data_IF_141664110257
#
_entry.id   IF_141664110257
#
_cell.length_a   1.000
_cell.length_b   1.000
_cell.length_c   1.000
_cell.angle_alpha   90.00
_cell.angle_beta   90.00
_cell.angle_gamma   90.00
#
_symmetry.space_group_name_H-M   'P 1'
#
loop_
_entity.id
_entity.type
_entity.pdbx_description
1 polymer ?
#
# COMPACT_ATOMS: atom_id res chain seq x y z
N UNK A 1 14.86 -12.78 0.89
CA UNK A 1 15.13 -11.35 1.13
C UNK A 1 13.23 -11.16 1.16
N UNK A 2 12.36 -10.55 1.99
CA UNK A 2 11.01 -10.36 1.51
C UNK A 2 10.65 -8.91 2.23
N UNK A 3 9.51 -8.38 1.93
CA UNK A 3 9.05 -7.18 2.40
C UNK A 3 8.74 -7.26 4.08
N UNK A 4 9.02 -6.52 4.77
CA UNK A 4 8.56 -6.71 6.27
C UNK A 4 7.65 -5.78 6.52
N UNK A 5 6.36 -6.63 7.41
CA UNK A 5 5.28 -5.59 7.40
C UNK A 5 4.40 -6.53 8.54
N UNK A 6 3.70 -5.48 9.34
CA UNK A 6 2.45 -5.98 10.26
C UNK A 6 1.09 -5.92 9.47
N UNK A 7 0.87 -7.40 9.41
CA UNK A 7 -0.82 -7.34 8.85
C UNK A 7 -2.27 -6.95 9.60
N UNK A 8 -1.64 -6.63 10.85
CA UNK A 8 -2.78 -6.51 11.72
C UNK A 8 -3.02 -4.85 11.39
N UNK A 9 -1.72 -4.20 11.49
CA UNK A 9 -1.14 -2.58 11.23
C UNK A 9 -1.74 -2.36 9.83
N UNK A 10 -1.55 -2.94 8.62
CA UNK A 10 -2.44 -2.52 7.43
C UNK A 10 -4.14 -2.81 6.75
N UNK A 11 -4.54 -4.03 7.99
CA UNK A 11 -5.96 -4.12 7.99
C UNK A 11 -6.65 -2.81 9.01
N UNK A 12 -5.88 -2.31 9.94
CA UNK A 12 -6.49 -1.36 10.99
C UNK A 12 -6.38 0.09 9.79
N UNK A 13 -5.34 0.35 8.90
CA UNK A 13 -5.07 1.13 8.08
C UNK A 13 -5.76 1.36 7.16
N UNK A 14 -6.32 0.38 6.44
CA UNK A 14 -7.02 0.00 5.35
C UNK A 14 -8.51 -0.34 5.69
N UNK A 15 -8.84 -0.37 7.17
CA UNK A 15 -10.28 -1.01 7.03
C UNK A 15 -11.14 -1.77 6.10
N UNK A 16 -9.72 -2.79 5.84
CA UNK A 16 -10.29 -4.06 4.99
C UNK A 16 -8.98 -5.36 5.31
N UNK A 17 -9.56 -6.30 4.84
CA UNK A 17 -8.80 -7.53 5.17
C UNK A 17 -8.25 -7.67 3.68
N UNK A 18 -6.76 -8.24 3.39
CA UNK A 18 -6.31 -8.28 2.54
C UNK A 18 -7.02 -9.23 1.55
N UNK A 19 -6.83 -9.31 0.30
CA UNK A 19 -7.30 -10.12 -0.88
C UNK A 19 -5.96 -10.88 -1.61
N UNK A 20 -6.20 -11.93 -1.50
CA UNK A 20 -4.85 -12.80 -1.93
C UNK A 20 -4.94 -12.94 -3.52
N UNK A 21 -4.20 -12.50 -4.29
CA UNK A 21 -3.71 -12.69 -5.84
C UNK A 21 -2.95 -14.20 -5.34
N UNK A 22 -4.28 -14.95 -6.10
CA UNK A 22 -3.45 -16.60 -6.41
C UNK A 22 -3.81 -17.14 -5.25
N UNK A 23 -2.69 -18.27 -4.95
CA UNK A 23 -2.64 -19.11 -3.97
C UNK A 23 -2.02 -18.03 -2.86
N UNK A 24 -2.28 -18.15 -1.76
CA UNK A 24 -1.71 -17.37 -0.66
C UNK A 24 -0.39 -17.43 -0.15
N UNK A 25 -0.10 -18.56 -0.58
CA UNK A 25 1.57 -19.13 -0.58
C UNK A 25 2.58 -18.08 -1.53
N UNK A 26 1.76 -17.38 -2.68
CA UNK A 26 2.46 -16.67 -3.63
C UNK A 26 2.89 -15.08 -2.86
N UNK A 27 2.24 -15.06 -1.53
CA UNK A 27 2.85 -13.84 -1.17
C UNK A 27 2.53 -12.50 -1.71
N UNK A 28 1.46 -12.38 -2.82
CA UNK A 28 0.57 -11.32 -3.14
C UNK A 28 -1.00 -11.63 -2.98
N UNK A 29 -0.89 -9.75 -2.51
CA UNK A 29 -1.93 -9.61 -1.84
C UNK A 29 -2.17 -8.13 -2.46
N UNK A 30 -3.99 -7.82 -2.19
CA UNK A 30 -3.97 -6.47 -2.21
C UNK A 30 -4.84 -5.89 -0.75
N UNK A 31 -4.61 -4.77 -0.48
CA UNK A 31 -5.67 -3.80 0.14
C UNK A 31 -6.30 -2.91 -0.53
N UNK A 32 -7.60 -2.27 -0.22
CA UNK A 32 -8.32 -1.59 -0.61
C UNK A 32 -9.21 -0.64 0.51
N UNK A 33 -9.29 0.99 0.32
CA UNK A 33 -9.72 1.60 0.72
C UNK A 33 -10.48 2.71 0.04
N UNK A 34 -11.70 3.03 0.83
CA UNK A 34 -12.56 4.10 0.18
C UNK A 34 -12.86 4.96 0.98
N UNK A 35 -12.93 6.34 0.39
CA UNK A 35 -13.19 7.37 1.13
C UNK A 35 -14.04 8.14 0.13
N UNK A 36 -15.41 8.72 0.58
CA UNK A 36 -16.44 9.26 -0.19
C UNK A 36 -16.06 8.79 -1.63
N UNK A 37 -15.86 9.52 -2.96
CA UNK A 37 -15.20 8.94 -4.16
C UNK A 37 -13.95 8.58 -4.60
N UNK A 38 -13.02 8.91 -3.65
CA UNK A 38 -11.55 8.23 -4.20
C UNK A 38 -11.65 6.98 -3.66
N UNK A 39 -10.81 6.16 -4.29
CA UNK A 39 -10.26 4.50 -3.55
C UNK A 39 -8.66 4.29 -4.22
N UNK A 40 -8.32 3.98 -2.77
CA UNK A 40 -6.91 3.90 -2.76
C UNK A 40 -6.26 2.11 -2.90
N UNK A 41 -5.77 1.76 -3.74
CA UNK A 41 -5.17 0.26 -3.44
C UNK A 41 -3.90 -0.23 -3.12
N UNK A 42 -3.72 -0.90 -2.78
CA UNK A 42 -1.96 -1.15 -1.93
C UNK A 42 -1.96 -2.65 -2.94
N UNK A 43 -1.60 -3.18 -3.31
CA UNK A 43 -0.72 -4.55 -4.17
C UNK A 43 0.43 -4.79 -3.20
N UNK A 44 1.19 -5.80 -2.54
CA UNK A 44 2.00 -6.12 -1.87
C UNK A 44 2.20 -7.21 -2.51
N UNK A 45 3.82 -7.40 -3.07
CA UNK A 45 4.85 -9.06 -3.50
C UNK A 45 5.52 -8.95 -2.26
N UNK A 46 5.25 -10.22 -1.58
CA UNK A 46 6.48 -10.12 -0.55
C UNK A 46 7.46 -10.50 -0.70
N UNK A 47 7.97 -11.18 -1.65
CA UNK A 47 9.01 -12.31 -2.18
C UNK A 47 9.42 -11.57 -3.41
N UNK A 48 8.91 -11.02 -4.28
CA UNK A 48 9.40 -10.68 -5.32
C UNK A 48 9.82 -8.79 -4.91
N UNK A 49 9.41 -8.26 -3.73
CA UNK A 49 9.78 -7.35 -3.16
C UNK A 49 9.42 -6.33 -3.77
N UNK A 50 8.11 -5.73 -4.12
CA UNK A 50 7.46 -4.64 -4.35
C UNK A 50 6.33 -4.49 -4.17
N UNK A 51 5.82 -3.58 -4.62
CA UNK A 51 4.43 -2.54 -4.27
C UNK A 51 4.09 -1.85 -5.49
N UNK A 52 2.78 -2.01 -5.30
CA UNK A 52 2.07 -0.90 -6.50
C UNK A 52 0.93 -0.56 -6.02
N UNK A 53 0.86 0.60 -5.85
CA UNK A 53 0.05 2.05 -5.11
C UNK A 53 -0.90 2.39 -5.96
N UNK A 54 -1.73 2.42 -6.22
CA UNK A 54 -3.43 3.28 -7.15
C UNK A 54 -4.06 4.30 -6.18
N UNK A 55 -3.99 5.32 -7.03
CA UNK A 55 -5.45 6.01 -6.26
C UNK A 55 -6.35 6.38 -7.81
N UNK A 56 -7.94 5.95 -7.27
CA UNK A 56 -8.79 6.45 -8.37
C UNK A 56 -10.07 7.53 -7.90
N UNK A 57 -10.05 7.93 -8.40
CA UNK A 57 -11.58 8.80 -8.26
C UNK A 57 -12.74 8.52 -9.37
N UNK A 58 -14.25 8.47 -8.64
CA UNK A 58 -15.25 7.58 -9.33
C UNK A 58 -14.52 6.88 -10.58
N UNK A 59 -14.00 5.41 -10.15
CA UNK A 59 -13.87 4.43 -10.64
C UNK A 59 -12.09 5.14 -11.62
N UNK A 60 -12.06 6.38 -12.08
CA UNK A 60 -10.66 6.42 -12.88
C UNK A 60 -9.82 7.12 -12.25
N UNK A 61 -8.77 6.23 -12.80
CA UNK A 61 -7.15 6.00 -12.28
C UNK A 61 -6.50 6.98 -12.39
N UNK A 62 -6.50 8.18 -11.24
CA UNK A 62 -5.50 9.15 -11.19
C UNK A 62 -4.19 9.14 -11.01
N UNK A 63 -3.71 8.16 -10.46
CA UNK A 63 -2.40 7.92 -10.40
C UNK A 63 -2.09 6.32 -9.81
N UNK A 64 -1.30 5.60 -10.43
CA UNK A 64 -0.75 4.50 -10.28
C UNK A 64 0.83 3.93 -10.75
N UNK A 65 1.41 3.69 -9.61
CA UNK A 65 3.05 3.59 -9.69
C UNK A 65 3.22 2.48 -8.79
N UNK A 66 4.31 1.20 -9.61
CA UNK A 66 4.43 0.89 -9.18
C UNK A 66 6.29 0.65 -8.38
N UNK A 67 6.56 0.28 -7.21
CA UNK A 67 7.70 1.08 -6.51
C UNK A 67 8.52 -0.64 -6.28
N UNK A 68 9.71 -0.81 -6.49
CA UNK A 68 10.67 -2.35 -6.28
C UNK A 68 11.60 -1.79 -5.52
N UNK A 69 12.41 -2.84 -4.51
CA UNK A 69 13.44 -2.91 -3.88
C UNK A 69 12.55 -2.41 -2.56
N UNK A 70 11.55 -3.20 -2.09
CA UNK A 70 10.83 -2.50 -0.73
C UNK A 70 11.48 -3.29 0.55
N UNK A 71 11.85 -2.74 1.00
CA UNK A 71 12.56 -3.49 2.67
C UNK A 71 11.42 -3.70 3.38
N UNK A 72 10.47 -2.54 3.61
CA UNK A 72 9.42 -3.04 4.51
C UNK A 72 8.02 -2.05 4.37
N UNK A 73 7.61 -2.46 5.29
CA UNK A 73 5.73 -1.33 5.30
C UNK A 73 6.07 -1.08 6.83
N UNK A 74 5.39 0.18 7.01
CA UNK A 74 5.35 0.42 9.00
C UNK A 74 4.41 1.56 8.96
N UNK A 75 3.40 1.07 10.06
CA UNK A 75 2.26 2.58 10.19
C UNK A 75 2.95 3.72 11.32
N UNK A 76 2.99 4.53 10.90
CA UNK A 76 3.35 5.59 11.84
C UNK A 76 2.84 6.25 12.56
N UNK A 77 1.35 6.34 12.10
CA UNK A 77 0.35 6.50 12.84
C UNK A 77 -0.61 6.35 12.51
N UNK A 78 -2.01 6.28 12.93
CA UNK A 78 -3.24 5.81 12.85
C UNK A 78 -3.92 5.97 11.62
N UNK A 79 -3.31 7.10 10.35
CA UNK A 79 -3.92 7.36 8.98
C UNK A 79 -2.40 7.69 8.18
N UNK A 80 -1.32 7.62 8.35
CA UNK A 80 -0.04 7.59 8.10
C UNK A 80 0.91 6.30 7.87
N UNK A 81 1.11 5.43 6.64
CA UNK A 81 2.16 4.63 6.18
C UNK A 81 2.90 4.51 5.59
N UNK A 82 4.51 4.21 5.84
CA UNK A 82 5.62 5.04 5.13
C UNK A 82 5.49 3.42 5.04
N UNK A 83 6.17 3.53 3.62
CA UNK A 83 7.04 2.47 2.90
C UNK A 83 8.40 2.72 2.59
N UNK A 84 9.33 1.82 2.99
CA UNK A 84 10.54 2.11 3.00
C UNK A 84 11.52 1.62 1.85
N UNK A 85 11.91 2.27 0.51
CA UNK A 85 12.72 0.99 -0.33
C UNK A 85 14.53 1.46 -0.15
N UNK A 86 15.18 1.41 -1.22
CA UNK A 86 16.27 1.21 -1.26
C UNK A 86 16.46 3.12 -2.14
N UNK A 87 15.76 3.61 -2.55
CA UNK A 87 16.25 4.78 -3.72
C UNK A 87 15.41 5.96 -2.90
N UNK A 88 14.00 5.51 -1.88
CA UNK A 88 13.33 6.24 -1.72
C UNK A 88 11.88 6.30 -0.75
N UNK A 89 11.72 6.97 0.12
CA UNK A 89 10.18 6.41 0.77
C UNK A 89 9.30 6.89 0.21
N UNK A 90 8.12 6.55 0.45
CA UNK A 90 6.53 6.56 -0.07
C UNK A 90 6.25 6.39 0.98
N UNK A 91 5.31 7.33 1.36
CA UNK A 91 4.36 7.76 2.29
C UNK A 91 2.51 8.06 2.20
N UNK A 92 1.94 6.91 2.62
CA UNK A 92 0.83 6.75 1.76
C UNK A 92 -0.25 7.00 3.38
N UNK A 93 -1.19 8.16 3.03
CA UNK A 93 -2.31 8.86 3.90
C UNK A 93 -3.20 8.32 3.03
N UNK A 94 -4.47 8.28 4.41
CA UNK A 94 -5.30 7.80 4.32
C UNK A 94 -6.77 8.54 5.13
N UNK A 95 -6.61 9.61 5.77
CA UNK A 95 -6.99 10.51 6.29
C UNK A 95 -6.70 12.11 6.71
N UNK A 96 -7.14 13.00 6.09
CA UNK A 96 -8.46 13.37 6.15
C UNK A 96 -8.53 13.44 4.71
N UNK A 97 -7.44 13.36 3.81
CA UNK A 97 -8.00 13.05 2.56
C UNK A 97 -6.76 11.31 1.90
N UNK A 98 -7.11 11.20 1.24
CA UNK A 98 -6.23 9.73 0.42
C UNK A 98 -5.11 10.84 0.03
N UNK A 99 -3.51 10.74 0.14
CA UNK A 99 -2.65 11.37 -0.50
C UNK A 99 -1.61 9.71 -0.62
N UNK A 100 -0.53 10.00 -1.38
CA UNK A 100 0.63 9.37 -1.63
C UNK A 100 1.90 10.31 -1.88
N UNK A 101 2.82 10.35 -1.63
CA UNK A 101 4.14 10.73 -1.40
C UNK A 101 5.38 10.31 -1.33
N UNK A 102 6.60 10.58 -2.47
CA UNK A 102 7.33 9.82 -3.03
C UNK A 102 8.77 10.40 -2.80
N UNK A 103 9.48 10.46 -1.66
CA UNK A 103 10.39 11.13 -1.15
C UNK A 103 11.76 10.72 -1.32
N UNK A 104 11.62 11.68 -2.48
CA UNK A 104 13.64 11.19 -3.11
C UNK A 104 14.77 11.87 -1.65
#
# INVERSE_FOLDING_TARGET
>A
MFIKYDEIELMEFFESEPIFIGDEEAGECMYVRRQGDFKIILVISTYEMYIKVSVSYKENVIYSEKHSSISGIERIDKNTLKVSSDNHDIVIINAPQIGVFVEE
#
